data_IF_658630691712
#
_entry.id   IF_658630691712
#
_cell.length_a   1.000
_cell.length_b   1.000
_cell.length_c   1.000
_cell.angle_alpha   90.00
_cell.angle_beta   90.00
_cell.angle_gamma   90.00
#
_symmetry.space_group_name_H-M   'P 1'
#
loop_
_entity.id
_entity.type
_entity.pdbx_description
1 polymer ?
#
# COMPACT_ATOMS: atom_id res chain seq x y z
N UNK A 1 -8.29 5.46 19.99
CA UNK A 1 -9.77 5.53 20.46
C UNK A 1 -10.42 4.46 19.77
N UNK A 2 -10.03 3.76 18.39
CA UNK A 2 -11.11 3.09 17.67
C UNK A 2 -10.84 1.84 18.08
N UNK A 3 -10.04 1.22 19.28
CA UNK A 3 -10.12 -0.12 19.82
C UNK A 3 -10.94 -0.77 20.36
N UNK A 4 -11.62 0.58 21.22
CA UNK A 4 -13.35 0.41 21.97
C UNK A 4 -13.92 -0.44 21.25
N UNK A 5 -14.06 0.22 19.50
CA UNK A 5 -15.61 -0.27 18.80
C UNK A 5 -15.37 -1.78 18.48
N UNK A 6 -14.05 -2.01 18.19
CA UNK A 6 -14.55 -3.92 17.78
C UNK A 6 -14.26 -4.77 19.25
N UNK A 7 -14.15 -3.55 20.52
CA UNK A 7 -14.56 -4.92 21.41
C UNK A 7 -16.52 -4.52 22.38
N UNK A 8 -16.71 -3.70 21.44
CA UNK A 8 -18.39 -3.76 21.81
C UNK A 8 -18.70 -5.10 22.22
N UNK A 9 -19.68 -4.92 23.41
CA UNK A 9 -20.79 -6.05 23.29
C UNK A 9 -22.07 -6.08 22.31
N UNK A 10 -22.58 -7.66 21.91
CA UNK A 10 -23.20 -7.71 20.54
C UNK A 10 -24.33 -6.70 20.88
N UNK A 11 -25.31 -6.22 21.47
CA UNK A 11 -25.78 -5.63 22.35
C UNK A 11 -26.02 -4.34 21.82
N UNK A 12 -24.49 -3.39 22.04
CA UNK A 12 -24.29 -2.26 21.85
C UNK A 12 -23.86 -1.81 20.18
N UNK A 13 -24.13 -2.70 19.02
CA UNK A 13 -23.69 -2.84 18.17
C UNK A 13 -24.74 -1.36 17.10
N UNK A 14 -25.95 -1.63 17.63
CA UNK A 14 -26.96 -1.58 16.92
C UNK A 14 -27.31 -0.13 17.01
N UNK A 15 -26.45 0.21 18.67
CA UNK A 15 -27.10 2.02 19.39
C UNK A 15 -25.82 2.30 18.68
N UNK A 16 -24.69 1.85 18.40
CA UNK A 16 -23.36 2.51 17.64
C UNK A 16 -23.81 3.03 16.23
N UNK A 17 -24.77 1.93 15.54
CA UNK A 17 -25.34 2.30 13.96
C UNK A 17 -26.38 3.28 14.07
N UNK A 18 -27.18 2.85 15.01
CA UNK A 18 -27.98 4.41 15.30
C UNK A 18 -27.46 5.44 15.36
N UNK A 19 -26.75 6.35 15.98
CA UNK A 19 -25.53 6.95 16.59
C UNK A 19 -24.61 7.29 15.62
N UNK A 20 -24.37 6.89 14.43
CA UNK A 20 -23.76 6.83 13.53
C UNK A 20 -24.44 7.31 12.18
N UNK A 21 -25.90 7.16 12.00
CA UNK A 21 -26.99 7.73 11.32
C UNK A 21 -26.88 9.01 11.48
N UNK A 22 -26.93 9.42 12.67
CA UNK A 22 -27.35 10.90 13.32
C UNK A 22 -26.48 11.96 13.17
N UNK A 23 -25.29 11.25 12.79
CA UNK A 23 -23.85 11.88 12.23
C UNK A 23 -24.12 12.81 10.95
N UNK A 24 -23.75 14.05 11.25
CA UNK A 24 -23.76 15.03 10.10
C UNK A 24 -22.82 14.79 9.15
N UNK A 25 -21.23 14.51 9.40
CA UNK A 25 -20.27 14.57 8.60
C UNK A 25 -20.50 13.24 8.11
N UNK A 26 -20.30 12.57 6.83
CA UNK A 26 -20.04 11.45 6.71
C UNK A 26 -18.70 10.59 7.45
N UNK A 27 -17.32 11.51 7.64
CA UNK A 27 -16.05 10.77 8.27
C UNK A 27 -16.62 10.43 9.54
N UNK A 28 -17.24 10.90 10.25
CA UNK A 28 -17.85 10.49 11.78
C UNK A 28 -18.87 9.52 11.56
N UNK A 29 -19.46 9.42 10.59
CA UNK A 29 -19.84 8.03 10.61
C UNK A 29 -19.33 6.50 10.19
N UNK A 30 -18.35 6.91 8.86
CA UNK A 30 -17.28 5.81 9.00
C UNK A 30 -16.44 5.38 9.59
N UNK A 31 -16.06 6.25 10.50
CA UNK A 31 -15.62 6.06 11.62
C UNK A 31 -16.36 5.23 12.85
N UNK A 32 -16.80 5.63 12.66
CA UNK A 32 -17.71 4.74 14.08
C UNK A 32 -17.96 3.06 13.35
N UNK A 33 -18.61 3.30 12.17
CA UNK A 33 -19.16 2.16 11.33
C UNK A 33 -17.96 1.01 10.94
N UNK A 34 -16.89 1.67 10.72
CA UNK A 34 -15.92 0.64 9.74
C UNK A 34 -15.20 -0.45 11.06
N UNK A 35 -14.78 -0.13 12.62
CA UNK A 35 -14.35 -0.76 13.09
C UNK A 35 -15.72 -1.81 13.22
N UNK A 36 -16.61 -1.98 13.38
CA UNK A 36 -17.98 -3.05 13.31
C UNK A 36 -17.91 -3.65 12.25
N UNK A 37 -17.37 -3.45 10.73
CA UNK A 37 -18.23 -4.21 9.79
C UNK A 37 -18.04 -5.38 9.80
N UNK A 38 -16.67 -5.91 9.93
CA UNK A 38 -16.78 -7.29 10.43
C UNK A 38 -18.06 -8.23 11.63
N UNK A 39 -18.66 -7.88 11.90
CA UNK A 39 -19.52 -7.84 12.98
C UNK A 39 -21.27 -7.55 12.34
N UNK A 40 -21.43 -6.91 11.28
CA UNK A 40 -22.38 -6.58 10.37
C UNK A 40 -22.93 -7.75 9.97
N UNK A 41 -24.32 -7.91 9.98
CA UNK A 41 -24.99 -8.31 9.07
C UNK A 41 -24.97 -8.01 7.42
N UNK A 42 -24.75 -9.15 6.15
CA UNK A 42 -24.27 -8.57 4.88
C UNK A 42 -25.96 -7.53 4.65
N UNK A 43 -27.06 -7.97 4.65
CA UNK A 43 -27.91 -6.70 4.36
C UNK A 43 -27.63 -5.79 5.31
N UNK A 44 -27.25 -5.50 6.67
CA UNK A 44 -26.84 -4.17 7.07
C UNK A 44 -25.34 -3.58 6.40
N UNK A 45 -24.71 -4.78 5.93
CA UNK A 45 -23.29 -4.21 4.98
C UNK A 45 -23.97 -3.22 3.22
N UNK A 46 -24.78 -4.13 3.40
CA UNK A 46 -25.20 -3.74 1.15
C UNK A 46 -25.81 -2.38 1.82
N UNK A 47 -26.63 -2.24 2.51
CA UNK A 47 -26.83 -0.78 2.66
C UNK A 47 -26.01 0.32 3.38
N UNK A 48 -25.51 0.06 3.99
CA UNK A 48 -24.15 0.46 4.40
C UNK A 48 -23.52 1.11 2.93
N UNK A 49 -23.29 0.22 2.20
CA UNK A 49 -23.00 0.51 0.98
C UNK A 49 -23.11 1.76 -0.08
N UNK A 50 -24.51 1.05 -0.40
CA UNK A 50 -25.45 2.02 -0.90
C UNK A 50 -25.78 3.47 -0.38
N UNK A 51 -25.26 3.91 0.65
CA UNK A 51 -25.71 4.88 1.12
C UNK A 51 -24.39 5.39 1.40
N UNK A 52 -23.14 5.19 1.08
CA UNK A 52 -21.88 5.27 1.00
C UNK A 52 -21.61 5.80 -0.41
N UNK A 53 -22.00 5.35 -1.27
CA UNK A 53 -22.36 4.97 -2.78
C UNK A 53 -23.34 6.00 -2.96
N UNK A 54 -24.02 6.42 -2.45
CA UNK A 54 -25.37 7.46 -2.67
C UNK A 54 -24.50 9.17 -2.29
N UNK A 55 -23.75 9.01 -0.91
CA UNK A 55 -23.39 10.59 -0.25
C UNK A 55 -22.30 11.42 -1.17
N UNK A 56 -22.43 12.20 -1.09
CA UNK A 56 -22.03 13.44 -2.51
C UNK A 56 -20.31 13.48 -2.42
N UNK A 57 -20.18 13.02 -3.45
CA UNK A 57 -18.10 13.29 -3.07
C UNK A 57 -17.88 14.86 -2.95
N UNK A 58 -16.88 14.65 -1.80
CA UNK A 58 -16.34 15.80 -1.64
C UNK A 58 -14.65 14.79 -1.47
N UNK A 59 -13.47 16.29 -1.81
CA UNK A 59 -12.14 15.48 -1.33
C UNK A 59 -11.50 15.89 -0.04
N UNK A 60 -10.92 14.46 0.35
CA UNK A 60 -10.60 14.65 1.45
C UNK A 60 -10.96 13.86 2.97
N UNK A 61 -11.01 14.29 3.93
CA UNK A 61 -11.45 13.70 4.87
C UNK A 61 -12.37 12.62 5.04
N UNK A 62 -13.60 13.33 4.35
CA UNK A 62 -15.07 12.32 3.81
C UNK A 62 -14.80 11.47 3.04
N UNK A 63 -13.95 11.83 1.96
CA UNK A 63 -13.40 10.94 0.83
C UNK A 63 -12.59 9.43 1.06
N UNK A 64 -11.45 9.86 2.11
CA UNK A 64 -10.57 9.06 3.39
C UNK A 64 -11.51 8.43 3.50
N UNK A 65 -12.48 8.46 4.54
CA UNK A 65 -12.98 7.12 6.02
C UNK A 65 -14.36 6.49 4.79
N UNK A 66 -15.06 7.50 4.08
CA UNK A 66 -15.28 6.72 2.99
C UNK A 66 -14.70 5.30 2.15
N UNK A 67 -13.91 5.73 1.53
CA UNK A 67 -12.97 4.53 0.49
C UNK A 67 -12.73 3.48 1.54
N UNK A 68 -11.85 4.06 3.12
CA UNK A 68 -11.81 2.92 3.74
C UNK A 68 -13.10 1.69 3.92
N UNK A 69 -14.48 2.67 4.64
CA UNK A 69 -15.29 1.92 4.86
C UNK A 69 -15.86 0.91 3.89
N UNK A 70 -15.80 1.27 2.84
CA UNK A 70 -16.18 0.47 1.30
C UNK A 70 -15.29 -1.02 0.91
N UNK A 71 -13.79 -0.25 1.26
CA UNK A 71 -13.20 -1.77 0.96
C UNK A 71 -13.15 -2.48 2.63
N UNK A 72 -13.33 -2.33 3.60
CA UNK A 72 -14.07 -3.01 4.58
C UNK A 72 -15.05 -3.78 4.78
N UNK A 73 -15.79 -2.88 3.97
CA UNK A 73 -17.72 -3.65 3.77
C UNK A 73 -17.18 -4.82 2.69
N UNK A 74 -16.36 -4.45 1.50
CA UNK A 74 -16.08 -5.22 0.52
C UNK A 74 -15.16 -6.42 0.81
N UNK A 75 -14.66 -6.50 2.03
CA UNK A 75 -13.75 -7.74 2.64
C UNK A 75 -15.41 -8.82 3.55
N UNK A 76 -16.04 -8.11 3.52
CA UNK A 76 -17.49 -9.05 4.20
C UNK A 76 -18.11 -9.58 3.72
N UNK A 77 -18.17 -8.87 1.92
CA UNK A 77 -19.54 -9.38 1.33
C UNK A 77 -19.26 -10.97 0.75
N UNK A 78 -20.08 -11.74 0.54
CA UNK A 78 -19.69 -12.90 0.00
C UNK A 78 -20.14 -13.43 -0.86
N UNK A 79 -20.74 -12.81 -2.24
CA UNK A 79 -20.84 -12.56 -3.46
C UNK A 79 -19.69 -11.76 -3.83
N UNK A 80 -19.03 -12.66 -4.40
CA UNK A 80 -17.92 -11.91 -5.24
C UNK A 80 -17.67 -10.80 -6.13
N UNK A 81 -19.11 -10.91 -7.26
CA UNK A 81 -19.52 -10.10 -8.18
C UNK A 81 -19.55 -8.80 -7.58
N UNK A 82 -20.02 -8.35 -6.42
CA UNK A 82 -20.78 -7.58 -5.49
C UNK A 82 -19.33 -7.27 -4.69
N UNK A 83 -18.62 -7.94 -4.44
CA UNK A 83 -17.23 -7.45 -4.37
C UNK A 83 -16.06 -6.58 -5.08
N UNK A 84 -16.26 -7.28 -6.42
CA UNK A 84 -15.41 -6.95 -7.27
C UNK A 84 -16.07 -5.42 -7.71
N UNK A 85 -17.60 -5.43 -7.98
CA UNK A 85 -18.13 -3.95 -8.23
C UNK A 85 -17.82 -3.21 -7.10
N UNK A 86 -18.04 -3.35 -6.07
CA UNK A 86 -17.31 -2.11 -4.95
C UNK A 86 -16.04 -1.58 -5.22
N UNK A 87 -15.08 -2.72 -4.86
CA UNK A 87 -13.73 -2.67 -5.40
C UNK A 87 -12.93 -1.93 -6.58
N UNK A 88 -13.73 -2.13 -7.62
CA UNK A 88 -13.67 -1.49 -8.53
C UNK A 88 -14.14 0.06 -8.66
N UNK A 89 -15.33 0.29 -7.61
CA UNK A 89 -15.69 1.72 -7.15
C UNK A 89 -15.05 2.40 -6.75
N UNK A 90 -14.13 1.42 -5.80
CA UNK A 90 -12.94 2.37 -5.61
C UNK A 90 -11.55 2.59 -5.85
N UNK A 91 -11.46 2.18 -7.35
CA UNK A 91 -10.42 2.14 -8.06
C UNK A 91 -10.36 2.84 -9.10
N UNK A 92 -11.98 3.20 -9.01
CA UNK A 92 -11.99 4.43 -10.40
C UNK A 92 -11.80 5.69 -10.02
N UNK A 93 -12.03 5.64 -8.70
CA UNK A 93 -11.83 6.74 -7.95
C UNK A 93 -10.75 7.59 -7.50
N UNK A 94 -9.92 6.21 -7.22
CA UNK A 94 -8.54 6.77 -6.87
C UNK A 94 -7.57 6.77 -8.50
N UNK A 95 -7.74 5.99 -9.38
CA UNK A 95 -7.75 6.49 -10.33
C UNK A 95 -8.17 7.47 -11.48
N UNK A 96 -9.05 8.45 -10.86
CA UNK A 96 -9.18 9.45 -11.31
C UNK A 96 -8.53 10.99 -11.36
N UNK A 97 -9.19 11.91 -11.55
CA UNK A 97 -8.57 13.50 -12.40
C UNK A 97 -7.27 13.91 -10.74
N UNK A 98 -7.79 13.53 -9.51
CA UNK A 98 -7.66 14.03 -8.34
C UNK A 98 -6.82 12.96 -7.61
N UNK A 99 -6.08 12.31 -7.66
CA UNK A 99 -5.42 11.06 -7.02
C UNK A 99 -4.99 11.68 -5.40
N UNK A 100 -4.72 11.52 -4.75
CA UNK A 100 -4.28 11.67 -3.41
C UNK A 100 -4.09 10.79 -2.72
N UNK A 101 -2.71 10.41 -2.73
CA UNK A 101 -2.24 8.95 -1.17
C UNK A 101 -3.24 9.16 -0.30
N UNK A 102 -2.83 10.60 0.32
CA UNK A 102 -3.58 10.80 1.83
C UNK A 102 -5.08 9.91 2.17
N UNK A 103 -5.80 10.14 0.90
CA UNK A 103 -7.35 9.97 0.75
C UNK A 103 -7.27 8.70 0.48
N UNK A 104 -6.34 7.63 -0.81
CA UNK A 104 -6.57 6.59 -1.61
C UNK A 104 -5.78 5.64 -1.16
N UNK A 105 -4.49 5.90 -0.75
CA UNK A 105 -3.56 5.38 -0.37
C UNK A 105 -3.81 3.94 0.96
N UNK A 106 -3.83 4.35 1.63
CA UNK A 106 -4.65 3.48 2.91
C UNK A 106 -5.71 2.21 2.80
N UNK A 107 -6.84 2.85 1.68
CA UNK A 107 -7.68 1.76 0.92
C UNK A 107 -7.66 1.11 -0.27
N UNK A 108 -6.09 1.16 -0.78
CA UNK A 108 -5.25 0.74 -1.53
C UNK A 108 -4.50 -0.51 -1.16
N UNK A 109 -3.90 0.16 -0.12
CA UNK A 109 -3.23 -0.78 0.78
C UNK A 109 -4.09 -2.01 1.44
N UNK A 110 -5.00 -1.96 1.63
CA UNK A 110 -5.64 -2.87 2.43
C UNK A 110 -6.35 -3.95 1.58
N UNK A 111 -6.45 -3.70 0.14
CA UNK A 111 -7.25 -4.08 -0.94
C UNK A 111 -6.03 -5.57 -1.45
N UNK A 112 -4.74 -4.93 -1.12
CA UNK A 112 -3.78 -5.80 -1.60
C UNK A 112 -3.67 -6.85 -0.64
N UNK A 113 -4.40 -6.85 0.57
CA UNK A 113 -4.48 -8.04 1.55
C UNK A 113 -5.96 -9.21 0.75
N UNK A 114 -6.51 -9.07 0.11
CA UNK A 114 -7.69 -9.57 0.09
C UNK A 114 -8.44 -9.42 -1.58
N UNK A 115 -8.21 -9.02 -2.23
CA UNK A 115 -8.77 -8.08 -3.01
C UNK A 115 -8.28 -9.34 -4.43
N UNK A 116 -8.97 -9.96 -5.40
CA UNK A 116 -8.94 -10.73 -6.64
C UNK A 116 -7.96 -10.38 -7.44
N UNK A 117 -6.90 -11.45 -8.02
CA UNK A 117 -6.07 -10.95 -8.74
C UNK A 117 -6.03 -9.94 -9.78
N UNK A 118 -7.19 -9.57 -10.54
CA UNK A 118 -7.33 -8.42 -11.42
C UNK A 118 -7.45 -7.20 -10.57
N UNK A 119 -8.11 -7.10 -10.11
CA UNK A 119 -8.47 -5.44 -8.81
C UNK A 119 -6.86 -5.52 -8.01
N UNK A 120 -6.31 -6.54 -7.25
CA UNK A 120 -5.00 -5.99 -7.20
C UNK A 120 -4.12 -5.95 -7.92
N UNK A 121 -4.02 -6.22 -8.88
CA UNK A 121 -2.74 -5.18 -10.43
C UNK A 121 -3.43 -4.13 -10.43
N UNK A 122 -4.42 -3.73 -10.49
CA UNK A 122 -5.08 -2.66 -10.53
C UNK A 122 -4.45 -1.96 -9.30
N UNK A 123 -4.69 -2.28 -8.34
CA UNK A 123 -4.65 -1.66 -7.06
C UNK A 123 -3.51 -1.02 -6.86
N UNK A 124 -2.24 -1.85 -7.45
CA UNK A 124 -0.80 -1.91 -7.38
C UNK A 124 -0.46 -0.86 -7.90
N UNK A 125 -0.67 -1.14 -9.18
CA UNK A 125 -0.71 0.31 -10.39
C UNK A 125 -1.51 1.89 -10.08
N UNK A 126 -2.41 2.06 -9.48
CA UNK A 126 -3.00 3.14 -8.71
C UNK A 126 -1.82 3.17 -7.71
N UNK A 127 -1.53 2.35 -6.85
CA UNK A 127 -0.80 2.53 -5.26
C UNK A 127 0.88 3.39 -6.25
N UNK A 128 1.06 2.69 -7.26
CA UNK A 128 2.45 3.06 -7.61
C UNK A 128 2.67 4.54 -8.20
N UNK A 129 1.57 4.63 -8.97
CA UNK A 129 1.49 5.81 -9.64
C UNK A 129 0.84 7.01 -8.93
N UNK A 130 0.32 6.84 -7.37
CA UNK A 130 0.10 7.64 -6.80
C UNK A 130 1.97 7.76 -5.76
N UNK A 131 2.74 7.34 -5.88
CA UNK A 131 3.79 7.20 -5.28
C UNK A 131 4.75 8.08 -5.87
N UNK A 132 4.41 8.13 -6.90
CA UNK A 132 5.82 8.35 -8.26
C UNK A 132 5.16 9.94 -8.17
N UNK A 133 3.75 9.69 -8.34
CA UNK A 133 3.31 11.93 -8.34
C UNK A 133 4.03 12.55 -7.56
N UNK A 134 4.14 14.08 -8.16
CA UNK A 134 4.74 14.83 -7.71
C UNK A 134 4.85 15.80 -6.10
N UNK A 135 3.16 15.59 -6.42
CA UNK A 135 2.03 16.39 -5.08
C UNK A 135 1.61 15.83 -4.23
N UNK A 136 2.20 13.65 -4.29
CA UNK A 136 1.41 13.06 -3.24
C UNK A 136 2.61 12.63 -2.91
N UNK A 137 2.31 12.56 -0.96
CA UNK A 137 2.89 12.23 0.55
C UNK A 137 2.78 10.82 0.18
N UNK A 138 3.02 10.04 -0.59
CA UNK A 138 2.96 8.81 -1.24
C UNK A 138 3.99 7.67 -0.05
N UNK A 139 3.73 7.26 0.38
CA UNK A 139 4.29 6.00 1.01
C UNK A 139 4.51 4.52 0.31
N UNK A 140 6.06 4.95 -0.08
CA UNK A 140 6.27 3.46 -1.03
C UNK A 140 6.61 2.30 -0.15
N UNK A 141 7.31 2.73 0.96
CA UNK A 141 7.96 1.59 1.74
C UNK A 141 6.28 0.68 2.30
N UNK A 142 5.40 1.51 2.66
CA UNK A 142 3.97 0.38 2.96
C UNK A 142 3.92 -0.06 2.09
N UNK A 143 3.73 0.39 0.99
CA UNK A 143 3.35 -0.22 -1.02
C UNK A 143 4.17 -1.66 -0.61
N UNK A 144 5.45 -1.39 -0.68
CA UNK A 144 6.36 -2.40 -1.16
C UNK A 144 6.13 -3.66 -0.38
N UNK A 145 6.18 -2.99 1.24
CA UNK A 145 5.95 -4.19 2.16
C UNK A 145 5.10 -5.23 1.93
N UNK A 146 4.08 -5.01 0.77
CA UNK A 146 2.41 -5.45 0.36
C UNK A 146 2.41 -6.48 -0.76
N UNK A 147 3.84 -5.85 -1.64
CA UNK A 147 4.33 -6.39 -3.02
C UNK A 147 4.37 -7.91 -2.90
N UNK A 148 4.03 -8.63 -3.90
CA UNK A 148 4.43 -10.42 -4.17
C UNK A 148 5.92 -10.05 -5.14
N UNK A 149 6.76 -11.05 -5.19
CA UNK A 149 7.79 -11.14 -6.00
C UNK A 149 7.53 -10.83 -7.47
N UNK A 150 6.41 -11.42 -7.99
CA UNK A 150 6.07 -10.96 -9.46
C UNK A 150 5.82 -9.26 -9.59
N UNK A 151 5.71 -8.83 -8.85
CA UNK A 151 5.02 -7.08 -8.59
C UNK A 151 6.30 -6.15 -8.67
N UNK A 152 6.99 -6.77 -7.91
CA UNK A 152 8.57 -5.84 -7.34
C UNK A 152 9.23 -5.33 -8.94
N UNK A 153 9.78 -6.24 -9.91
CA UNK A 153 10.53 -5.78 -11.14
C UNK A 153 9.26 -4.30 -11.38
N UNK A 154 8.30 -4.35 -11.64
CA UNK A 154 7.84 -3.20 -12.10
C UNK A 154 7.46 -2.00 -11.40
N UNK A 155 7.74 -2.45 -9.79
CA UNK A 155 7.37 -1.02 -8.92
C UNK A 155 8.99 -0.80 -8.82
N UNK A 156 10.32 -1.92 -9.49
CA UNK A 156 11.44 -0.76 -9.03
C UNK A 156 11.39 0.17 -10.63
N UNK A 157 11.28 -0.30 -11.62
CA UNK A 157 11.01 0.47 -12.65
C UNK A 157 10.26 2.39 -12.94
N UNK A 158 8.88 1.72 -11.86
CA UNK A 158 8.16 2.93 -11.33
C UNK A 158 8.98 4.04 -11.11
N UNK A 159 8.91 2.93 -9.55
CA UNK A 159 9.90 3.71 -8.70
C UNK A 159 10.92 4.91 -8.59
N UNK A 160 11.73 4.17 -9.48
CA UNK A 160 12.80 4.87 -10.45
C UNK A 160 12.56 6.32 -10.59
N UNK A 161 11.44 6.30 -11.13
CA UNK A 161 11.34 7.55 -11.82
C UNK A 161 10.59 8.84 -11.01
N UNK A 162 10.52 8.58 -9.42
CA UNK A 162 10.35 9.97 -8.58
C UNK A 162 11.42 10.55 -8.49
N UNK A 163 10.83 11.70 -8.66
CA UNK A 163 11.65 13.41 -9.05
C UNK A 163 12.55 13.27 -7.25
N UNK A 164 12.24 13.26 -6.35
CA UNK A 164 12.79 13.13 -5.14
C UNK A 164 13.57 12.29 -5.02
N UNK A 165 14.89 12.50 -5.02
CA UNK A 165 16.01 11.96 -4.90
C UNK A 165 15.97 10.77 -3.47
N UNK A 166 15.55 11.79 -2.80
CA UNK A 166 15.83 10.88 -1.08
C UNK A 166 14.64 9.61 -1.03
N UNK A 167 13.31 10.45 -1.71
CA UNK A 167 12.51 9.29 -1.54
C UNK A 167 12.14 8.31 -2.56
N UNK A 168 13.00 8.19 -3.80
CA UNK A 168 13.73 7.58 -4.69
C UNK A 168 14.41 6.64 -3.82
N UNK A 169 15.14 6.72 -3.42
CA UNK A 169 16.30 5.54 -2.85
C UNK A 169 15.94 4.97 -1.74
N UNK A 170 14.39 5.24 -1.08
CA UNK A 170 14.45 4.52 0.09
C UNK A 170 13.29 3.56 -0.50
N UNK A 171 12.69 4.26 -1.69
CA UNK A 171 11.68 3.26 -2.40
C UNK A 171 12.64 1.87 -3.06
N UNK A 172 13.62 2.54 -3.05
CA UNK A 172 14.54 1.80 -3.94
C UNK A 172 15.06 0.24 -3.32
N UNK A 173 15.12 0.84 -1.89
CA UNK A 173 16.09 0.15 -0.62
C UNK A 173 14.70 -0.93 -0.43
N UNK A 174 13.38 0.07 -0.29
CA UNK A 174 12.77 -1.10 0.45
C UNK A 174 12.00 -2.35 -0.48
N UNK A 175 12.42 -1.85 -2.24
CA UNK A 175 11.83 -2.98 -3.37
C UNK A 175 13.13 -4.14 -2.69
N UNK A 176 14.79 -3.94 -2.94
CA UNK A 176 15.68 -4.63 -2.74
C UNK A 176 15.31 -5.48 -1.54
N UNK A 177 14.87 -4.97 0.18
CA UNK A 177 14.77 -5.80 1.33
C UNK A 177 13.32 -6.59 0.71
N UNK A 178 12.71 -6.01 0.29
CA UNK A 178 11.26 -7.05 0.14
C UNK A 178 11.53 -8.42 -0.60
N UNK A 179 12.03 -7.70 -1.55
CA UNK A 179 12.82 -8.93 -3.02
C UNK A 179 13.56 -10.02 -2.34
N UNK A 180 14.69 -9.79 -1.48
CA UNK A 180 14.97 -10.78 -0.55
C UNK A 180 13.70 -11.42 0.08
N UNK A 181 13.03 -11.28 0.83
CA UNK A 181 12.31 -11.88 1.52
C UNK A 181 11.28 -12.49 1.64
N UNK A 182 10.68 -12.15 -0.10
CA UNK A 182 9.95 -12.76 -1.04
C UNK A 182 10.62 -14.13 -2.05
N UNK A 183 12.13 -13.75 -2.35
CA UNK A 183 12.71 -14.71 -2.59
C UNK A 183 13.28 -15.75 -2.21
N UNK A 184 13.63 -15.37 -0.37
CA UNK A 184 14.49 -16.45 -0.32
C UNK A 184 15.86 -16.16 -0.73
N UNK A 185 16.47 -17.77 -0.75
CA UNK A 185 17.52 -18.42 -1.61
C UNK A 185 17.74 -18.21 -3.10
N UNK A 186 16.07 -17.87 -3.47
CA UNK A 186 16.27 -17.59 -5.41
C UNK A 186 15.99 -15.91 -5.47
N UNK A 187 16.24 -15.68 -6.46
CA UNK A 187 16.63 -14.29 -7.10
C UNK A 187 15.48 -14.12 -7.29
N UNK A 188 14.56 -13.17 -7.25
CA UNK A 188 13.44 -12.74 -7.84
C UNK A 188 13.90 -12.30 -9.64
N UNK A 189 13.17 -13.10 -10.60
CA UNK A 189 13.73 -12.61 -11.91
C UNK A 189 13.24 -11.20 -12.05
N UNK A 190 14.13 -10.89 -12.81
CA UNK A 190 14.07 -9.16 -13.59
C UNK A 190 14.40 -7.89 -12.55
N UNK A 191 15.13 -8.47 -11.45
CA UNK A 191 16.02 -7.49 -10.03
C UNK A 191 17.00 -7.29 -10.84
N UNK A 192 17.56 -6.16 -10.91
CA UNK A 192 19.18 -6.45 -11.55
C UNK A 192 19.86 -6.37 -10.01
N UNK A 193 21.03 -6.57 -10.13
CA UNK A 193 22.21 -5.93 -9.20
C UNK A 193 22.14 -4.96 -9.44
N UNK A 194 21.96 -4.53 -8.59
CA UNK A 194 22.05 -2.83 -8.84
C UNK A 194 23.63 -2.10 -9.19
N UNK A 195 23.54 -2.51 -10.60
CA UNK A 195 25.13 -2.05 -10.77
C UNK A 195 25.65 -0.54 -11.44
N UNK A 196 24.92 0.45 -10.54
CA UNK A 196 24.95 1.86 -10.49
C UNK A 196 24.11 2.40 -9.31
N UNK A 197 25.16 3.33 -8.31
CA UNK A 197 24.95 3.70 -7.49
C UNK A 197 25.03 4.95 -7.44
N UNK A 198 23.53 5.61 -7.13
CA UNK A 198 23.51 7.45 -7.33
C UNK A 198 24.48 8.62 -6.66
N UNK A 199 25.22 8.87 -7.52
CA UNK A 199 26.86 9.57 -7.41
C UNK A 199 26.55 11.17 -6.03
N UNK A 200 25.18 11.10 -5.66
CA UNK A 200 24.81 12.22 -4.50
C UNK A 200 24.12 11.53 -3.13
N UNK A 201 24.37 10.55 -3.05
CA UNK A 201 23.86 9.90 -1.63
C UNK A 201 24.76 10.24 -0.29
N UNK A 202 24.13 10.58 0.52
CA UNK A 202 24.11 10.39 1.76
C UNK A 202 24.49 9.80 2.64
N UNK A 203 25.63 9.47 3.76
CA UNK A 203 26.06 8.62 4.18
C UNK A 203 25.05 7.29 4.69
N UNK A 204 24.33 7.86 5.24
CA UNK A 204 23.24 6.98 5.87
C UNK A 204 22.21 6.30 5.47
N UNK A 205 21.55 6.79 4.36
CA UNK A 205 20.72 6.22 2.78
C UNK A 205 21.83 5.51 1.65
N UNK A 206 23.21 5.72 1.93
CA UNK A 206 23.88 4.36 1.40
C UNK A 206 24.54 3.54 2.30
N UNK A 207 24.60 3.79 4.14
CA UNK A 207 24.19 2.26 4.73
C UNK A 207 22.83 1.65 4.61
N UNK A 208 21.66 2.28 4.10
CA UNK A 208 20.48 1.34 4.25
C UNK A 208 20.43 0.64 3.22
N UNK A 209 20.99 1.35 1.64
CA UNK A 209 21.03 0.44 0.69
C UNK A 209 22.13 -0.57 0.75
N UNK A 210 23.36 -0.47 1.13
CA UNK A 210 24.62 -1.38 1.51
C UNK A 210 23.72 -2.49 2.32
N UNK A 211 22.83 -1.91 3.43
CA UNK A 211 22.48 -3.24 4.56
C UNK A 211 21.24 -3.95 3.98
N UNK A 212 20.50 -3.14 3.42
CA UNK A 212 19.48 -4.24 2.21
C UNK A 212 19.83 -5.25 1.42
N UNK A 213 21.47 -4.71 1.10
CA UNK A 213 21.67 -5.70 -0.27
C UNK A 213 22.80 -6.85 0.83
N UNK A 214 23.05 -6.25 1.66
CA UNK A 214 24.18 -7.00 2.85
C UNK A 214 23.56 -8.61 3.35
N UNK A 215 21.75 -8.11 3.20
CA UNK A 215 21.09 -9.11 3.39
C UNK A 215 20.61 -9.92 2.38
N UNK A 216 20.44 -9.45 1.25
CA UNK A 216 20.57 -10.38 0.20
C UNK A 216 21.78 -11.05 -0.20
N UNK A 217 23.09 -10.79 -0.11
CA UNK A 217 24.31 -11.81 0.28
C UNK A 217 24.07 -12.57 1.01
N UNK A 218 23.52 -11.93 2.54
CA UNK A 218 23.53 -13.56 2.95
C UNK A 218 22.72 -14.70 2.91
N UNK A 219 21.71 -14.32 1.96
CA UNK A 219 20.78 -15.29 1.98
C UNK A 219 20.89 -16.23 0.41
N UNK A 220 21.95 -15.42 -0.77
CA UNK A 220 21.58 -15.89 -2.18
C UNK A 220 22.97 -17.30 -2.18
N UNK A 221 23.19 -17.29 -1.13
CA UNK A 221 24.69 -18.10 -1.44
C UNK A 221 25.51 -18.95 -2.69
N UNK A 222 25.49 -17.84 -3.24
CA UNK A 222 26.55 -18.36 -4.54
C UNK A 222 27.64 -17.23 -4.90
N UNK A 223 29.03 -17.77 -4.81
CA UNK A 223 30.11 -16.82 -4.94
C UNK A 223 30.11 -15.51 -5.62
N UNK A 224 29.77 -15.90 -6.86
CA UNK A 224 29.00 -14.72 -8.10
C UNK A 224 28.25 -13.76 -7.53
N UNK A 225 27.47 -13.74 -6.93
CA UNK A 225 26.33 -12.39 -6.76
C UNK A 225 27.03 -11.79 -5.26
N UNK A 226 27.87 -12.86 -4.58
CA UNK A 226 28.69 -11.72 -3.46
C UNK A 226 29.85 -11.09 -4.14
N UNK A 227 30.70 -11.37 -4.76
CA UNK A 227 31.51 -10.90 -5.79
C UNK A 227 31.19 -9.30 -6.03
N UNK A 228 30.05 -9.31 -6.76
CA UNK A 228 29.68 -8.04 -7.58
C UNK A 228 28.93 -7.12 -6.75
N UNK A 229 28.07 -7.71 -5.43
CA UNK A 229 27.82 -6.98 -4.49
C UNK A 229 28.84 -6.33 -3.60
N UNK A 230 29.69 -6.69 -2.93
CA UNK A 230 30.88 -6.38 -2.37
C UNK A 230 32.16 -5.45 -3.30
N UNK A 231 31.76 -5.24 -4.54
CA UNK A 231 32.37 -5.03 -5.54
C UNK A 231 31.53 -3.71 -5.64
N UNK A 232 30.42 -3.44 -5.50
CA UNK A 232 29.51 -2.42 -5.12
C UNK A 232 29.79 -1.71 -4.14
N UNK A 233 29.70 -2.51 -3.22
CA UNK A 233 29.85 -1.68 -1.69
C UNK A 233 31.31 -1.13 -1.27
N UNK A 234 32.45 -1.81 -1.93
CA UNK A 234 33.81 -1.60 -2.36
C UNK A 234 34.11 -0.11 -2.75
N UNK A 235 33.55 -0.17 -4.06
CA UNK A 235 33.51 0.74 -4.55
C UNK A 235 32.56 1.97 -4.82
N UNK A 236 31.63 1.91 -3.87
CA UNK A 236 30.95 3.36 -2.95
C UNK A 236 31.79 3.36 -1.72
N UNK A 237 32.82 2.76 -0.78
CA UNK A 237 34.00 2.99 -0.15
C UNK A 237 34.82 3.65 -1.03
N UNK A 238 35.43 3.59 -2.06
CA UNK A 238 36.40 3.75 -2.53
C UNK A 238 36.41 5.22 -3.21
N UNK A 239 34.87 5.79 -3.79
CA UNK A 239 34.33 7.36 -3.66
C UNK A 239 34.27 8.17 -2.35
N UNK A 240 34.60 7.41 -0.96
CA UNK A 240 34.97 8.07 -0.07
C UNK A 240 36.31 8.85 0.18
N UNK A 241 36.83 9.77 -0.42
CA UNK A 241 37.81 10.36 -0.63
C UNK A 241 37.05 11.71 -0.55
#
# INVERSE_FOLDING_TARGET
MNDFLTHLPDGAVDVVLAAAAQRRYLMNRCRLVTPLVPRLLEETIQKLVADLEAAPRDLGPDELERTRTLVAAAHRIGDERERVRILDGVLARAEGPLPSWYVFGPALLDMLGFAPEEVRRRAVAAALDLCVAQYTDGDPEALIARLHGNELPEALERLRTISDVAKRRLAVAAVLRRAGEVGGRDAVPGLPVLTAWPAATVRADLFTLVAASAWWIRDAAGADGVHETVKAILDVSRWWR
#
